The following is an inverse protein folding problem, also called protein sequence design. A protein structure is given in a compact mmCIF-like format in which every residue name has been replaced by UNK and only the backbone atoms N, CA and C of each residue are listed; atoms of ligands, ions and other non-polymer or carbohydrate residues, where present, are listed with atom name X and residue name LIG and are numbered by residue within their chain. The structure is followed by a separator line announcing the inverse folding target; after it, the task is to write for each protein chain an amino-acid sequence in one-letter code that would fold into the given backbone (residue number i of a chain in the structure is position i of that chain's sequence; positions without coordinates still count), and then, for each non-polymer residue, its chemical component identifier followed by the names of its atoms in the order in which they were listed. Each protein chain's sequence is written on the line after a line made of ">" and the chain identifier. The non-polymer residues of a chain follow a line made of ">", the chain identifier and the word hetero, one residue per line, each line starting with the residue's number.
data_IF_115685359698
#
_entry.id   IF_115685359698
#
_cell.length_a   1.000
_cell.length_b   1.000
_cell.length_c   1.000
_cell.angle_alpha   90.00
_cell.angle_beta   90.00
_cell.angle_gamma   90.00
#
_symmetry.space_group_name_H-M   'P 1'
#
loop_
_entity.id
_entity.type
_entity.pdbx_description
1 polymer ?
#
# COMPACT_ATOMS: atom_id res chain seq x y z
N UNK A 1 48.30 -27.03 53.26
CA UNK A 1 48.62 -25.81 52.21
C UNK A 1 47.19 -26.42 51.06
N UNK A 2 46.47 -25.63 50.58
CA UNK A 2 45.54 -25.89 50.12
C UNK A 2 45.37 -24.74 49.00
N UNK A 3 46.27 -24.84 47.43
CA UNK A 3 46.24 -24.39 46.60
C UNK A 3 44.73 -24.14 45.83
N UNK A 4 43.65 -22.77 45.71
CA UNK A 4 42.58 -23.05 45.27
C UNK A 4 42.99 -22.32 43.68
N UNK A 5 42.71 -23.01 42.76
CA UNK A 5 42.89 -22.33 41.13
C UNK A 5 41.21 -21.93 40.67
N UNK A 6 41.17 -20.44 40.87
CA UNK A 6 39.68 -20.12 40.80
C UNK A 6 39.86 -19.66 38.81
N UNK A 7 39.10 -20.54 38.27
CA UNK A 7 39.18 -20.52 36.52
C UNK A 7 37.88 -19.44 36.66
N UNK A 8 38.20 -18.34 35.70
CA UNK A 8 37.66 -17.15 35.13
C UNK A 8 37.02 -17.39 34.00
N UNK A 9 35.63 -17.96 33.29
CA UNK A 9 34.95 -18.19 32.07
C UNK A 9 35.29 -16.51 31.82
N UNK A 10 35.37 -15.63 30.71
CA UNK A 10 34.81 -15.00 29.93
C UNK A 10 34.05 -15.39 29.14
N UNK A 11 32.98 -15.43 29.11
CA UNK A 11 31.32 -15.66 27.98
C UNK A 11 31.92 -14.32 27.38
N UNK A 12 32.47 -14.26 26.15
CA UNK A 12 32.54 -13.31 25.00
C UNK A 12 30.98 -13.54 24.19
N UNK A 13 30.49 -12.65 24.64
CA UNK A 13 28.83 -12.72 24.16
C UNK A 13 29.17 -11.19 22.36
N UNK A 14 29.38 -12.31 21.54
CA UNK A 14 29.75 -11.55 20.08
C UNK A 14 28.17 -11.01 19.98
N UNK A 15 28.19 -9.63 20.05
CA UNK A 15 26.57 -9.01 19.44
C UNK A 15 26.56 -9.17 18.29
N UNK A 16 26.04 -10.05 17.59
CA UNK A 16 25.41 -9.26 15.78
C UNK A 16 24.91 -8.00 15.53
N UNK A 17 25.68 -7.16 15.28
CA UNK A 17 25.18 -5.85 15.25
C UNK A 17 24.75 -6.11 14.23
N UNK A 18 23.15 -6.40 14.32
CA UNK A 18 22.53 -6.09 12.80
C UNK A 18 22.36 -4.54 12.16
N UNK A 19 23.41 -4.66 11.18
CA UNK A 19 23.48 -2.93 10.50
C UNK A 19 21.81 -3.04 10.25
N UNK A 20 21.27 -1.52 10.67
CA UNK A 20 19.67 -1.27 10.21
C UNK A 20 20.78 -0.62 8.67
N UNK A 21 20.55 -1.44 7.33
CA UNK A 21 20.40 -0.87 6.13
C UNK A 21 19.38 0.08 5.96
N UNK A 22 20.17 1.40 5.87
CA UNK A 22 19.34 2.31 5.61
C UNK A 22 17.91 2.30 4.57
N UNK A 23 17.04 2.48 5.24
CA UNK A 23 15.79 1.87 4.31
C UNK A 23 15.11 3.11 2.94
N UNK A 24 16.54 3.82 2.88
CA UNK A 24 16.37 5.06 1.60
C UNK A 24 16.17 4.13 0.36
N UNK A 25 17.43 3.39 0.31
CA UNK A 25 18.30 2.48 -0.53
C UNK A 25 16.92 1.78 -1.18
N UNK A 26 15.72 0.97 -0.73
CA UNK A 26 15.23 -0.13 -1.04
C UNK A 26 13.85 0.70 -2.30
N UNK A 27 13.76 2.11 -1.64
CA UNK A 27 12.87 2.80 -2.42
C UNK A 27 13.39 3.02 -4.02
N UNK A 28 12.65 3.03 -4.85
CA UNK A 28 12.98 3.42 -6.61
C UNK A 28 13.14 5.17 -6.85
N UNK A 29 14.46 5.62 -6.77
CA UNK A 29 14.55 7.17 -7.42
C UNK A 29 12.94 7.57 -7.99
N UNK A 30 12.70 6.85 -8.98
CA UNK A 30 11.86 7.37 -9.80
C UNK A 30 10.18 7.18 -9.14
N UNK A 31 10.42 6.79 -7.83
CA UNK A 31 8.97 6.67 -7.21
C UNK A 31 8.94 7.92 -6.81
N UNK A 32 7.19 8.14 -6.95
CA UNK A 32 7.21 10.29 -6.88
C UNK A 32 6.73 10.56 -5.20
N UNK A 33 6.12 9.65 -4.29
CA UNK A 33 6.18 9.55 -3.26
C UNK A 33 7.40 8.55 -2.57
N UNK A 34 8.91 9.15 -2.10
CA UNK A 34 9.68 8.15 -1.68
C UNK A 34 8.73 7.98 0.22
N UNK A 35 8.31 8.56 0.80
CA UNK A 35 7.67 8.61 2.00
C UNK A 35 6.52 8.95 2.11
N UNK A 36 5.69 7.94 3.62
CA UNK A 36 4.27 8.92 4.04
C UNK A 36 4.61 10.37 3.88
N UNK A 37 2.92 10.78 3.85
CA UNK A 37 2.67 12.26 4.64
C UNK A 37 1.30 12.19 4.14
N UNK A 38 0.37 12.94 4.60
CA UNK A 38 -1.32 13.01 4.71
C UNK A 38 -1.14 14.77 4.41
N UNK A 39 -2.38 14.69 3.78
CA UNK A 39 -2.69 16.06 3.36
C UNK A 39 -3.65 16.41 4.27
N UNK A 40 -4.66 15.51 3.55
CA UNK A 40 -6.25 15.80 3.98
C UNK A 40 -6.76 14.20 4.77
N UNK A 41 -7.18 14.86 6.14
CA UNK A 41 -7.36 13.74 6.98
C UNK A 41 -8.87 13.35 6.79
N UNK A 42 -9.74 14.35 6.03
CA UNK A 42 -10.95 14.58 5.59
C UNK A 42 -11.11 15.24 4.13
N UNK A 43 -12.08 15.38 3.42
CA UNK A 43 -12.27 15.83 1.87
C UNK A 43 -12.08 16.98 1.78
N UNK A 44 -11.45 17.67 1.44
CA UNK A 44 -11.24 19.15 1.27
C UNK A 44 -12.73 19.31 0.31
N UNK A 45 -12.47 21.00 0.49
CA UNK A 45 -13.85 21.87 0.10
C UNK A 45 -14.58 20.98 -1.23
N UNK A 46 -15.67 20.58 -1.31
CA UNK A 46 -16.70 20.22 -2.71
C UNK A 46 -16.04 18.52 -3.01
N UNK A 47 -15.14 18.31 -2.23
CA UNK A 47 -15.10 16.51 -2.40
C UNK A 47 -16.16 15.77 -1.83
N UNK A 48 -16.76 15.03 -2.14
CA UNK A 48 -17.63 14.00 -1.30
C UNK A 48 -17.27 12.76 -1.30
N UNK A 49 -16.46 12.24 -2.30
CA UNK A 49 -16.74 10.21 -2.49
C UNK A 49 -14.82 10.33 -1.99
N UNK A 50 -14.58 9.27 -1.75
CA UNK A 50 -13.50 8.80 -1.21
C UNK A 50 -12.97 7.50 -2.12
N UNK A 51 -12.07 6.95 -2.42
CA UNK A 51 -11.32 5.39 -2.48
C UNK A 51 -10.04 5.84 -1.78
N UNK A 52 -9.75 3.90 -1.37
CA UNK A 52 -8.83 3.75 -1.28
C UNK A 52 -8.22 2.55 -2.61
N UNK A 53 -6.39 3.13 -2.46
CA UNK A 53 -5.76 2.43 -3.38
C UNK A 53 -4.22 1.80 -3.08
N UNK A 54 -3.57 1.08 -3.78
CA UNK A 54 -2.70 0.28 -3.89
C UNK A 54 -1.54 0.53 -4.77
N UNK A 55 -0.71 0.97 -4.49
CA UNK A 55 0.65 0.88 -5.39
C UNK A 55 1.48 -0.05 -5.27
N UNK A 56 1.77 -1.02 -6.48
CA UNK A 56 3.00 -2.44 -5.97
C UNK A 56 3.88 -2.24 -7.25
N UNK A 57 4.90 -2.32 -7.00
CA UNK A 57 6.13 -2.47 -8.03
C UNK A 57 7.68 -3.48 -8.01
N UNK A 58 8.05 -4.21 -8.74
CA UNK A 58 9.17 -4.70 -8.26
C UNK A 58 10.39 -3.96 -8.68
N UNK A 59 11.17 -4.17 -7.20
CA UNK A 59 12.72 -3.87 -7.30
C UNK A 59 13.82 -4.22 -8.22
N UNK A 60 13.68 -3.41 -9.33
CA UNK A 60 14.73 -3.95 -10.44
C UNK A 60 16.03 -4.04 -9.92
N UNK A 61 16.47 -3.61 -8.97
CA UNK A 61 17.80 -4.22 -8.89
C UNK A 61 17.77 -5.65 -8.38
N UNK A 62 17.18 -6.28 -8.10
CA UNK A 62 17.15 -8.01 -8.53
C UNK A 62 16.72 -8.79 -9.65
N UNK A 63 16.66 -9.77 -9.74
CA UNK A 63 15.95 -10.99 -10.68
C UNK A 63 15.22 -11.54 -10.34
N UNK A 64 15.04 -12.09 -9.11
CA UNK A 64 14.59 -12.47 -8.19
C UNK A 64 12.74 -12.59 -8.62
N UNK A 65 12.11 -13.48 -8.42
CA UNK A 65 10.73 -13.41 -8.46
C UNK A 65 10.08 -12.90 -7.69
N UNK A 66 8.90 -11.91 -7.98
CA UNK A 66 8.51 -10.92 -6.47
C UNK A 66 6.84 -11.13 -7.47
N UNK A 67 5.72 -10.92 -5.79
CA UNK A 67 4.33 -11.05 -6.04
C UNK A 67 3.94 -10.50 -4.65
N UNK A 68 2.37 -9.39 -4.47
CA UNK A 68 1.79 -9.23 -3.70
C UNK A 68 0.50 -10.06 -3.59
N UNK A 69 0.39 -10.53 -2.87
CA UNK A 69 -1.10 -11.33 -2.28
C UNK A 69 -1.76 -10.56 -1.27
N UNK A 70 -3.05 -10.20 -2.12
CA UNK A 70 -4.15 -9.31 -1.35
C UNK A 70 -5.36 -9.99 -0.33
N UNK A 71 -5.60 -10.29 0.42
CA UNK A 71 -6.49 -10.34 1.23
C UNK A 71 -8.16 -9.65 1.20
N UNK A 72 -7.49 -8.13 1.70
CA UNK A 72 -8.47 -7.51 1.42
C UNK A 72 -8.36 -6.00 1.14
N UNK A 73 -8.93 -4.95 0.59
CA UNK A 73 -8.58 -3.99 1.19
C UNK A 73 -10.04 -3.00 1.20
N UNK A 74 -10.06 -2.10 2.42
CA UNK A 74 -10.93 -2.21 3.32
C UNK A 74 -10.77 -0.32 3.83
N UNK A 75 -11.86 0.30 3.04
CA UNK A 75 -11.73 1.83 3.75
C UNK A 75 -12.72 2.12 4.39
N UNK A 76 -12.68 2.92 5.24
CA UNK A 76 -13.12 3.07 6.74
C UNK A 76 -13.37 5.03 6.83
N UNK A 77 -14.21 5.11 7.76
CA UNK A 77 -14.43 6.36 7.92
C UNK A 77 -14.48 6.51 9.96
N UNK A 78 -14.05 7.54 10.11
CA UNK A 78 -14.47 7.51 11.83
C UNK A 78 -15.42 9.17 11.89
N UNK A 79 -16.55 8.60 12.41
CA UNK A 79 -18.16 9.55 12.13
C UNK A 79 -18.26 9.79 14.01
N UNK A 80 -18.36 10.89 14.27
CA UNK A 80 -18.94 11.01 15.71
C UNK A 80 -18.20 9.99 16.95
N UNK A 81 -16.94 9.63 16.62
CA UNK A 81 -15.95 9.06 17.54
C UNK A 81 -16.47 7.44 16.95
N UNK A 82 -17.12 6.91 16.11
CA UNK A 82 -17.22 5.76 15.46
C UNK A 82 -16.62 5.48 14.00
N UNK A 83 -16.34 4.40 14.33
CA UNK A 83 -15.54 3.90 12.85
C UNK A 83 -16.20 2.77 12.27
N UNK A 84 -16.22 3.03 11.22
CA UNK A 84 -17.67 2.38 10.11
C UNK A 84 -16.83 2.18 8.47
N UNK A 85 -16.81 0.92 8.45
CA UNK A 85 -16.57 0.22 7.08
C UNK A 85 -17.19 0.71 5.68
N UNK A 86 -16.50 2.21 5.19
CA UNK A 86 -16.88 2.83 3.81
C UNK A 86 -17.64 1.80 2.38
N UNK A 87 -16.25 0.85 2.49
CA UNK A 87 -16.09 0.01 1.22
C UNK A 87 -14.89 -1.01 1.67
N UNK A 88 -15.14 -2.31 0.59
CA UNK A 88 -14.01 -3.47 1.03
C UNK A 88 -14.47 -4.14 -0.26
N UNK A 89 -13.07 -4.33 -0.88
CA UNK A 89 -12.62 -5.21 -1.51
C UNK A 89 -12.16 -6.89 -0.99
N UNK A 90 -12.74 -7.61 -0.80
CA UNK A 90 -12.47 -9.02 -0.17
C UNK A 90 -11.61 -9.75 -1.15
N UNK A 91 -12.27 -9.54 -2.24
CA UNK A 91 -11.98 -10.66 -3.71
C UNK A 91 -11.92 -11.37 -4.25
N UNK A 92 -12.86 -12.13 -3.42
CA UNK A 92 -13.97 -13.71 -3.04
C UNK A 92 -14.87 -13.82 -4.62
N UNK A 93 -14.58 -12.58 -5.15
CA UNK A 93 -15.61 -12.47 -5.97
C UNK A 93 -15.07 -12.86 -7.70
N UNK A 94 -13.19 -12.48 -7.25
CA UNK A 94 -12.09 -12.74 -8.30
C UNK A 94 -12.51 -11.67 -9.58
N UNK A 95 -13.02 -9.88 -8.82
CA UNK A 95 -12.93 -8.78 -9.33
C UNK A 95 -12.10 -8.20 -8.63
N UNK A 96 -10.92 -7.27 -9.62
CA UNK A 96 -10.27 -6.77 -9.16
C UNK A 96 -10.28 -4.84 -10.14
N UNK A 97 -10.26 -3.98 -9.91
CA UNK A 97 -10.26 -2.97 -10.55
C UNK A 97 -8.78 -1.97 -10.44
N UNK A 98 -8.15 -1.54 -11.67
CA UNK A 98 -6.98 -1.38 -11.82
C UNK A 98 -6.41 -0.75 -12.61
N UNK A 99 -5.12 -0.19 -12.74
CA UNK A 99 -4.27 0.12 -14.26
C UNK A 99 -2.98 -0.02 -13.80
N UNK A 100 -2.55 -1.21 -15.04
CA UNK A 100 -0.98 -1.24 -14.98
C UNK A 100 -0.39 0.14 -15.67
N UNK A 101 0.21 1.19 -14.94
CA UNK A 101 1.01 2.37 -15.80
C UNK A 101 2.84 2.30 -15.56
N UNK A 102 2.74 2.82 -16.48
CA UNK A 102 4.61 3.26 -17.08
C UNK A 102 4.96 3.65 -15.36
N UNK A 103 6.17 3.02 -14.93
CA UNK A 103 7.22 3.24 -13.98
C UNK A 103 7.75 5.09 -14.49
N UNK A 104 8.00 5.23 -15.66
CA UNK A 104 9.10 6.36 -16.26
C UNK A 104 8.11 6.92 -17.56
N UNK A 105 7.50 7.73 -17.48
CA UNK A 105 7.38 8.93 -16.03
C UNK A 105 6.30 8.21 -15.18
N UNK A 106 6.15 8.44 -13.73
CA UNK A 106 5.65 7.34 -13.09
C UNK A 106 3.98 8.35 -13.26
N UNK A 107 3.00 7.20 -13.44
CA UNK A 107 1.49 7.91 -13.72
C UNK A 107 1.38 8.33 -15.44
N UNK A 108 2.94 9.34 -15.33
CA UNK A 108 2.57 9.82 -16.86
C UNK A 108 1.11 10.73 -17.05
N UNK A 109 1.13 10.42 -18.23
CA UNK A 109 -0.80 11.49 -18.61
C UNK A 109 -1.92 10.44 -18.23
N UNK A 110 -1.55 9.66 -17.34
CA UNK A 110 -2.72 8.81 -16.75
C UNK A 110 -2.69 7.67 -18.11
N UNK A 111 -1.78 7.29 -18.99
CA UNK A 111 -2.10 6.13 -19.90
C UNK A 111 -1.67 4.83 -19.05
N UNK A 112 -3.23 4.05 -18.49
CA UNK A 112 -2.50 2.83 -18.51
C UNK A 112 -2.65 1.95 -19.35
N UNK A 113 -2.62 0.36 -19.15
CA UNK A 113 -2.94 -1.04 -19.33
C UNK A 113 -4.00 -1.44 -18.70
N UNK A 114 -4.99 -2.53 -18.87
CA UNK A 114 -5.23 -3.04 -17.91
C UNK A 114 -4.48 -3.72 -16.88
N UNK A 115 -4.75 -3.87 -15.50
CA UNK A 115 -3.92 -4.48 -14.67
C UNK A 115 -4.26 -6.19 -14.58
N UNK A 116 -2.83 -7.03 -15.27
CA UNK A 116 -2.86 -8.48 -14.70
C UNK A 116 -2.63 -9.42 -13.63
N UNK A 117 -4.07 -8.80 -13.39
CA UNK A 117 -4.13 -10.21 -11.58
C UNK A 117 -4.12 -11.22 -12.03
N UNK A 118 -3.97 -12.34 -10.81
CA UNK A 118 -4.48 -14.06 -10.38
C UNK A 118 -5.11 -14.07 -9.20
N UNK A 119 -5.83 -14.80 -9.21
CA UNK A 119 -6.13 -15.34 -7.80
C UNK A 119 -5.76 -16.42 -7.48
N UNK A 120 -5.71 -16.68 -6.46
CA UNK A 120 -5.49 -17.94 -5.15
C UNK A 120 -6.48 -18.41 -4.60
N UNK A 121 -7.09 -19.60 -5.06
CA UNK A 121 -7.87 -20.22 -4.12
C UNK A 121 -9.36 -19.10 -4.14
N UNK A 122 -9.32 -18.17 -5.46
CA UNK A 122 -10.53 -17.09 -5.04
C UNK A 122 -10.60 -16.64 -4.13
N UNK A 123 -9.62 -16.28 -3.28
CA UNK A 123 -10.09 -15.28 -2.25
C UNK A 123 -9.02 -14.54 -2.09
N UNK A 124 -7.81 -14.53 -2.94
CA UNK A 124 -6.80 -13.73 -2.74
C UNK A 124 -6.24 -12.78 -4.05
N UNK A 125 -6.19 -12.07 -4.13
CA UNK A 125 -5.60 -11.13 -5.59
C UNK A 125 -4.21 -11.19 -5.13
N UNK A 126 -3.53 -11.60 -6.91
CA UNK A 126 -2.11 -11.24 -6.62
C UNK A 126 -1.63 -10.48 -7.46
N UNK A 127 -0.77 -10.33 -7.51
CA UNK A 127 0.12 -8.79 -8.53
C UNK A 127 1.18 -9.44 -8.76
N UNK A 128 1.76 -10.34 -9.49
CA UNK A 128 2.78 -10.74 -9.85
C UNK A 128 3.85 -9.31 -10.32
N UNK A 129 4.37 -8.55 -9.32
CA UNK A 129 5.24 -7.55 -9.92
C UNK A 129 6.36 -7.55 -10.63
N UNK A 130 6.94 -8.81 -10.44
CA UNK A 130 8.03 -9.33 -11.75
C UNK A 130 7.91 -9.45 -12.83
N UNK A 131 6.57 -9.64 -13.79
CA UNK A 131 6.22 -10.25 -15.20
C UNK A 131 6.28 -9.07 -15.74
N UNK A 132 5.98 -7.63 -14.85
CA UNK A 132 5.96 -6.06 -15.71
C UNK A 132 7.21 -5.18 -14.73
N UNK A 133 8.14 -5.77 -14.79
CA UNK A 133 9.06 -4.81 -13.64
C UNK A 133 9.14 -3.55 -14.01
N UNK A 134 9.19 -2.49 -14.90
CA UNK A 134 9.10 -1.15 -15.58
C UNK A 134 7.20 -0.68 -15.52
N UNK A 135 6.69 -1.53 -14.70
CA UNK A 135 5.43 -0.81 -14.55
C UNK A 135 4.93 -0.65 -12.70
N UNK A 136 3.91 0.12 -12.60
CA UNK A 136 3.30 -0.10 -11.55
C UNK A 136 1.79 0.06 -11.46
N UNK A 137 1.73 -1.07 -10.78
CA UNK A 137 0.76 -2.06 -10.25
C UNK A 137 -0.11 -1.01 -9.50
N UNK A 138 -1.28 0.00 -9.97
CA UNK A 138 -2.12 0.24 -9.01
C UNK A 138 -3.89 0.03 -9.14
N UNK A 139 -4.00 -0.90 -7.83
CA UNK A 139 -5.13 -1.29 -8.05
C UNK A 139 -5.77 -0.35 -6.61
N UNK A 140 -7.47 -0.22 -7.24
CA UNK A 140 -8.38 0.39 -6.33
C UNK A 140 -9.88 -0.23 -5.88
N UNK A 141 -10.16 0.41 -4.88
CA UNK A 141 -11.73 -0.02 -4.57
C UNK A 141 -12.69 -0.26 -5.88
N UNK A 142 -13.33 -1.42 -6.08
CA UNK A 142 -14.11 -1.72 -7.45
C UNK A 142 -15.45 -1.02 -7.35
N UNK A 143 -16.21 -0.48 -6.12
CA UNK A 143 -16.83 -0.14 -6.11
C UNK A 143 -17.47 1.27 -7.07
N UNK A 144 -18.85 1.07 -8.01
CA UNK A 144 -19.16 2.24 -8.75
C UNK A 144 -20.32 2.49 -8.76
N UNK A 145 -21.03 3.50 -8.28
CA UNK A 145 -20.27 4.84 -7.94
C UNK A 145 -19.85 4.51 -6.40
N UNK A 146 -18.64 5.62 -6.49
CA UNK A 146 -17.61 5.29 -5.33
C UNK A 146 -18.57 5.84 -3.88
N UNK A 147 -18.13 5.36 -2.73
CA UNK A 147 -18.89 5.87 -1.62
C UNK A 147 -18.43 6.65 -1.56
N UNK A 148 -19.85 7.71 -1.03
CA UNK A 148 -19.92 9.04 -0.20
C UNK A 148 -18.87 9.24 1.07
N UNK A 149 -18.45 9.77 1.41
CA UNK A 149 -17.94 10.18 2.99
C UNK A 149 -18.98 10.95 3.42
N UNK A 150 -19.44 10.28 4.53
CA UNK A 150 -21.00 10.45 5.57
C UNK A 150 -20.34 12.15 6.50
N UNK A 151 -21.49 12.98 6.34
CA UNK A 151 -21.21 14.03 7.08
C UNK A 151 -20.83 13.87 8.58
N UNK A 152 -20.19 15.04 9.07
CA UNK A 152 -19.26 14.83 10.64
C UNK A 152 -18.25 14.16 10.05
N UNK A 153 -17.75 13.55 9.06
CA UNK A 153 -16.50 12.45 8.58
C UNK A 153 -15.19 13.12 9.80
N UNK A 154 -14.61 12.75 11.17
CA UNK A 154 -13.28 13.02 11.62
C UNK A 154 -12.42 12.97 10.53
N UNK A 155 -11.97 11.23 9.75
CA UNK A 155 -11.15 11.03 9.10
C UNK A 155 -11.68 9.56 8.13
N UNK A 156 -10.94 9.59 6.96
CA UNK A 156 -10.59 8.31 6.56
C UNK A 156 -10.01 7.70 6.41
N UNK A 157 -9.60 6.31 6.83
CA UNK A 157 -8.49 5.48 6.86
C UNK A 157 -8.65 4.27 5.51
N UNK A 158 -7.41 3.27 5.56
CA UNK A 158 -7.31 2.45 5.01
C UNK A 158 -6.82 1.30 4.98
N UNK A 159 -7.02 0.03 5.24
CA UNK A 159 -6.53 -1.04 5.78
C UNK A 159 -5.94 -2.00 4.94
N UNK A 160 -5.13 -2.57 4.71
CA UNK A 160 -4.63 -3.83 3.24
C UNK A 160 -4.40 -5.08 3.99
N UNK A 161 -4.46 -5.95 4.01
CA UNK A 161 -3.95 -7.07 4.62
C UNK A 161 -3.58 -8.25 3.49
N UNK A 162 -2.06 -8.26 3.21
CA UNK A 162 -1.25 -8.61 2.37
C UNK A 162 -0.47 -9.18 2.86
N UNK A 163 0.32 -9.93 1.84
CA UNK A 163 1.79 -11.01 1.70
C UNK A 163 2.58 -10.16 1.14
N UNK A 164 3.62 -10.18 1.07
CA UNK A 164 4.61 -9.85 0.37
C UNK A 164 5.52 -10.63 0.00
N UNK A 165 6.29 -10.92 -1.55
CA UNK A 165 7.26 -11.81 -2.02
C UNK A 165 8.34 -11.62 -2.56
N UNK A 166 9.74 -12.11 -2.30
CA UNK A 166 10.37 -11.61 -3.02
C UNK A 166 10.91 -9.86 -2.86
N UNK A 167 11.16 -9.12 -3.82
CA UNK A 167 11.61 -8.00 -3.77
C UNK A 167 10.42 -6.66 -4.41
N UNK A 168 8.80 -7.53 -4.60
CA UNK A 168 7.96 -6.66 -4.37
C UNK A 168 8.06 -5.38 -3.15
N UNK A 169 7.58 -4.28 -3.53
CA UNK A 169 7.31 -2.91 -2.76
C UNK A 169 5.70 -2.56 -2.71
N UNK A 170 5.23 -2.61 -1.67
CA UNK A 170 3.85 -2.05 -1.92
C UNK A 170 3.33 -0.73 -1.13
N UNK A 171 2.93 0.34 -1.36
CA UNK A 171 2.51 1.68 -0.86
C UNK A 171 0.78 1.94 -1.23
N UNK A 172 0.35 2.04 0.16
CA UNK A 172 -1.36 2.46 0.12
C UNK A 172 -1.52 3.52 0.15
N UNK A 173 -2.79 4.32 0.05
CA UNK A 173 -3.24 5.33 -0.01
C UNK A 173 -4.81 5.77 -0.69
N UNK A 174 -5.15 6.93 -0.51
CA UNK A 174 -6.45 7.64 -0.39
C UNK A 174 -6.42 8.41 -1.52
N UNK A 175 -7.34 8.47 -2.29
CA UNK A 175 -7.92 9.83 -2.75
C UNK A 175 -9.70 10.10 -2.42
N UNK A 176 -9.53 11.47 -1.97
CA UNK A 176 -10.83 12.02 -2.66
C UNK A 176 -11.66 12.64 -3.69
N UNK A 177 -12.64 12.49 -3.96
CA UNK A 177 -13.38 12.69 -5.81
C UNK A 177 -14.38 13.65 -5.02
N UNK A 178 -14.65 14.46 -6.29
CA UNK A 178 -15.60 15.53 -6.65
C UNK A 178 -16.77 14.64 -6.08
N UNK A 179 -17.71 13.87 -6.51
CA UNK A 179 -18.57 13.51 -6.16
C UNK A 179 -18.37 11.70 -6.46
N UNK A 180 -19.20 10.83 -6.45
CA UNK A 180 -19.37 9.39 -6.68
C UNK A 180 -18.87 8.62 -8.23
N UNK A 181 -19.74 10.01 -9.17
CA UNK A 181 -19.67 9.73 -10.31
C UNK A 181 -19.19 10.72 -10.77
N UNK A 182 -17.89 11.46 -10.38
CA UNK A 182 -17.08 11.90 -11.43
C UNK A 182 -16.13 10.90 -11.80
N UNK A 183 -15.54 11.48 -13.39
CA UNK A 183 -14.80 10.73 -13.61
C UNK A 183 -13.57 11.35 -13.69
N UNK A 184 -12.16 10.80 -14.19
CA UNK A 184 -10.98 11.29 -14.13
C UNK A 184 -10.84 12.35 -15.35
N UNK A 185 -10.30 13.92 -14.75
CA UNK A 185 -10.35 15.15 -15.21
C UNK A 185 -9.02 15.35 -15.11
N UNK A 186 -8.30 15.03 -15.08
CA UNK A 186 -6.88 15.80 -14.40
C UNK A 186 -6.62 15.38 -12.73
N UNK A 187 -5.41 16.16 -12.43
CA UNK A 187 -4.93 16.22 -10.71
C UNK A 187 -5.70 17.66 -10.26
N UNK A 188 -5.90 17.28 -8.92
CA UNK A 188 -6.81 18.47 -8.38
C UNK A 188 -8.16 18.80 -9.10
N UNK A 189 -8.61 18.54 -10.25
CA UNK A 189 -10.13 18.85 -10.88
C UNK A 189 -11.13 18.03 -10.00
N UNK A 190 -10.83 16.20 -10.13
CA UNK A 190 -12.24 15.72 -9.70
C UNK A 190 -11.60 14.70 -9.01
N UNK A 191 -10.18 14.55 -8.97
CA UNK A 191 -9.60 13.56 -8.18
C UNK A 191 -8.30 14.25 -6.75
N UNK A 192 -8.43 14.20 -6.17
CA UNK A 192 -7.28 14.84 -5.09
C UNK A 192 -6.46 13.80 -4.14
N UNK A 193 -5.43 13.30 -4.16
CA UNK A 193 -4.56 12.94 -2.89
C UNK A 193 -5.04 12.94 -2.05
N UNK A 194 -5.30 12.09 -0.57
CA UNK A 194 -5.33 12.57 0.88
C UNK A 194 -3.88 12.34 0.98
N UNK A 195 -2.85 11.46 0.70
CA UNK A 195 -2.01 11.50 1.10
C UNK A 195 -1.54 9.85 0.91
N UNK A 196 -0.74 8.93 1.38
CA UNK A 196 0.09 7.95 0.89
C UNK A 196 1.11 7.52 2.34
N UNK A 197 1.19 6.32 2.42
CA UNK A 197 2.05 5.37 3.17
C UNK A 197 3.01 5.36 3.35
N UNK A 198 4.13 5.16 4.14
CA UNK A 198 5.35 4.28 3.50
C UNK A 198 5.32 3.03 2.54
N UNK A 199 6.80 2.96 1.99
CA UNK A 199 6.94 1.69 1.41
C UNK A 199 6.39 0.50 2.23
N UNK A 200 6.41 -0.65 1.61
CA UNK A 200 6.62 -1.79 2.60
C UNK A 200 7.27 -2.66 1.88
N UNK A 201 8.05 -3.80 2.74
CA UNK A 201 8.50 -4.68 1.89
C UNK A 201 8.97 -6.15 2.84
N UNK A 202 8.23 -6.20 3.77
CA UNK A 202 8.02 -7.13 4.50
C UNK A 202 8.08 -8.41 4.24
N UNK A 203 8.63 -9.50 4.20
CA UNK A 203 8.55 -10.49 3.79
C UNK A 203 7.61 -11.79 4.31
N UNK A 204 7.06 -12.86 3.44
CA UNK A 204 6.88 -13.85 3.54
C UNK A 204 5.41 -14.26 5.05
N UNK A 205 4.95 -12.98 5.33
CA UNK A 205 3.78 -13.15 6.39
C UNK A 205 3.22 -12.40 5.98
N UNK A 206 1.65 -13.02 6.34
CA UNK A 206 0.38 -11.61 6.34
C UNK A 206 0.44 -11.20 7.09
N UNK A 207 0.26 -9.33 6.86
CA UNK A 207 0.16 -8.77 8.08
C UNK A 207 -0.74 -7.04 7.16
N UNK A 208 -1.53 -6.67 7.72
CA UNK A 208 -1.78 -5.49 8.20
C UNK A 208 -1.32 -4.31 7.73
N UNK A 209 -1.21 -3.55 6.53
CA UNK A 209 -0.73 -2.47 6.47
C UNK A 209 -1.92 -1.00 6.29
N UNK A 210 -1.88 -0.42 6.96
CA UNK A 210 -2.58 1.06 7.54
C UNK A 210 -1.97 2.07 6.89
N UNK A 211 -2.91 3.04 6.80
CA UNK A 211 -2.61 4.35 6.24
C UNK A 211 -3.65 5.50 6.97
N UNK A 212 -3.27 6.05 7.22
CA UNK A 212 -4.01 7.07 8.19
C UNK A 212 -5.38 6.72 9.56
N UNK A 213 -5.07 5.42 10.21
CA UNK A 213 -5.59 4.79 11.08
C UNK A 213 -5.46 5.36 12.32
N UNK A 214 -6.47 5.72 12.89
CA UNK A 214 -6.93 6.32 14.18
C UNK A 214 -5.91 5.61 15.37
#
# INVERSE_FOLDING_TARGET
>A
MKIFFKLIFIVIVIGCNKENKETSDIIPLEAVPKTAYITYLTPPNNFKSVIGWITAIHDRRTTQPSFIEIDYLRLYARVNGVDILLNSDEYNDNKAEGGLFLRNPWFGENNNNPILYEYRNSENLILRTSIKPDNVWHVWNNKWPRVNVPVNTERCWLEVKCKITGSALIQIGIDFWRDSTSLWAGYHVNNIEAGVSNWYYEQGVWHIIAFAKP
#
